data_IF_402589194650
#
_entry.id   IF_402589194650
#
_cell.length_a   1.000
_cell.length_b   1.000
_cell.length_c   1.000
_cell.angle_alpha   90.00
_cell.angle_beta   90.00
_cell.angle_gamma   90.00
#
_symmetry.space_group_name_H-M   'P 1'
#
loop_
_entity.id
_entity.type
_entity.pdbx_description
1 polymer ?
#
# COMPACT_ATOMS: atom_id res chain seq x y z
N UNK A 1 17.20 -9.91 27.49
CA UNK A 1 16.15 -9.27 27.58
C UNK A 1 15.99 -9.49 25.89
N UNK A 2 15.18 -9.94 24.96
CA UNK A 2 14.66 -9.23 23.54
C UNK A 2 13.45 -10.96 23.01
N UNK A 3 12.50 -10.03 23.28
CA UNK A 3 11.32 -10.45 22.64
C UNK A 3 10.95 -9.30 21.39
N UNK A 4 11.63 -9.48 20.49
CA UNK A 4 10.61 -8.78 19.54
C UNK A 4 10.06 -9.96 19.22
N UNK A 5 8.72 -9.64 19.10
CA UNK A 5 7.15 -9.93 18.33
C UNK A 5 8.02 -9.92 16.85
N UNK A 6 8.52 -10.95 16.25
CA UNK A 6 8.83 -11.33 15.21
C UNK A 6 7.13 -12.19 14.62
N UNK A 7 6.34 -10.89 14.17
CA UNK A 7 5.52 -10.66 13.02
C UNK A 7 5.56 -11.16 11.85
N UNK A 8 5.14 -12.35 11.43
CA UNK A 8 5.35 -13.07 10.88
C UNK A 8 4.40 -12.74 9.51
N UNK A 9 5.64 -12.17 8.27
CA UNK A 9 4.42 -12.06 7.22
C UNK A 9 3.76 -12.96 6.54
N UNK A 10 2.54 -13.13 6.31
CA UNK A 10 1.76 -14.13 5.64
C UNK A 10 2.16 -13.95 4.15
N UNK A 11 2.25 -15.36 3.65
CA UNK A 11 2.45 -15.66 2.22
C UNK A 11 1.14 -14.20 1.12
N UNK A 12 2.21 -13.78 0.14
CA UNK A 12 1.23 -12.81 -0.94
C UNK A 12 -0.55 -13.88 -1.10
N UNK A 13 -1.31 -13.34 -1.09
CA UNK A 13 -2.94 -13.42 -1.33
C UNK A 13 -3.90 -12.97 -1.99
N UNK A 14 -4.55 -13.42 -2.29
CA UNK A 14 -5.69 -12.31 -3.30
C UNK A 14 -6.65 -11.52 -1.90
N UNK A 15 -6.68 -10.37 -2.36
CA UNK A 15 -7.70 -9.98 -1.22
C UNK A 15 -8.80 -10.63 -0.77
N UNK A 16 -9.10 -10.81 0.50
CA UNK A 16 -10.23 -10.76 1.21
C UNK A 16 -11.09 -10.19 2.06
N UNK A 17 -12.20 -10.30 2.59
CA UNK A 17 -13.17 -9.59 2.94
C UNK A 17 -12.54 -8.53 4.06
N UNK A 18 -11.68 -8.83 4.65
CA UNK A 18 -10.75 -8.04 5.88
C UNK A 18 -10.38 -6.84 5.50
N UNK A 19 -9.20 -7.27 4.23
CA UNK A 19 -8.37 -6.29 3.64
C UNK A 19 -9.34 -5.32 2.64
N UNK A 20 -10.44 -5.97 1.91
CA UNK A 20 -11.46 -4.82 1.49
C UNK A 20 -11.62 -4.29 2.04
N UNK A 21 -12.27 -4.60 3.70
CA UNK A 21 -12.66 -3.55 4.26
C UNK A 21 -11.46 -2.59 4.77
N UNK A 22 -10.19 -3.19 5.55
CA UNK A 22 -9.29 -2.15 5.60
C UNK A 22 -8.71 -1.38 4.57
N UNK A 23 -9.13 -1.65 3.05
CA UNK A 23 -8.37 -0.83 1.80
C UNK A 23 -9.55 0.54 2.02
N UNK A 24 -10.90 -0.25 2.13
CA UNK A 24 -12.04 0.69 1.70
C UNK A 24 -11.84 2.16 2.54
N UNK A 25 -11.77 1.75 4.28
CA UNK A 25 -11.37 2.53 5.04
C UNK A 25 -10.68 3.83 4.65
N UNK A 26 -9.45 2.72 4.34
CA UNK A 26 -7.97 3.61 4.62
C UNK A 26 -7.74 4.41 2.88
N UNK A 27 -8.39 4.29 1.92
CA UNK A 27 -8.57 4.69 0.67
C UNK A 27 -8.43 5.73 0.63
N UNK A 28 -9.05 7.13 0.88
CA UNK A 28 -9.45 8.38 0.70
C UNK A 28 -8.00 8.58 1.73
N UNK A 29 -7.67 8.46 2.34
CA UNK A 29 -6.40 9.08 3.17
C UNK A 29 -4.80 8.22 2.23
N UNK A 30 -5.07 7.45 1.94
CA UNK A 30 -4.33 6.38 0.98
C UNK A 30 -3.95 7.68 -0.64
N UNK A 31 -5.24 7.99 -1.06
CA UNK A 31 -5.13 8.99 -2.20
C UNK A 31 -4.57 9.97 -1.57
N UNK A 32 -4.78 11.00 -0.82
CA UNK A 32 -4.54 12.14 -0.54
C UNK A 32 -3.17 11.92 -0.19
N UNK A 33 -2.70 11.26 0.55
CA UNK A 33 -0.84 10.78 0.99
C UNK A 33 -0.46 10.31 -0.13
N UNK A 34 -0.69 9.45 -1.09
CA UNK A 34 -0.12 9.20 -2.43
C UNK A 34 0.12 10.78 -3.22
N UNK A 35 -0.66 11.69 -3.56
CA UNK A 35 -0.65 13.02 -4.00
C UNK A 35 0.17 13.56 -3.37
N UNK A 36 0.12 13.89 -1.67
CA UNK A 36 1.17 14.21 -1.20
C UNK A 36 2.73 14.16 -1.47
N UNK A 37 2.80 12.56 -1.56
CA UNK A 37 4.35 12.15 -1.44
C UNK A 37 4.59 12.77 -3.22
N UNK A 38 3.95 12.62 -4.25
CA UNK A 38 4.16 12.91 -5.64
C UNK A 38 4.53 14.30 -5.38
N UNK A 39 3.99 14.82 -5.41
CA UNK A 39 4.30 16.77 -4.84
C UNK A 39 5.79 16.85 -3.87
N UNK A 40 6.04 16.28 -3.10
CA UNK A 40 7.03 16.74 -2.34
C UNK A 40 8.54 16.05 -3.28
N UNK A 41 8.45 14.52 -3.70
CA UNK A 41 9.51 14.22 -4.77
C UNK A 41 9.28 14.72 -6.03
N UNK A 42 8.56 15.27 -6.46
CA UNK A 42 8.76 16.18 -7.77
C UNK A 42 9.36 17.05 -7.48
N UNK A 43 9.89 17.75 -6.35
CA UNK A 43 10.87 19.00 -6.02
C UNK A 43 12.86 18.63 -5.78
N UNK A 44 12.20 17.16 -5.02
CA UNK A 44 13.75 16.64 -4.65
C UNK A 44 14.21 15.51 -5.41
N UNK A 45 13.22 14.59 -6.05
CA UNK A 45 13.95 13.34 -6.71
C UNK A 45 12.56 13.22 -7.68
N UNK A 46 12.57 13.94 -8.83
CA UNK A 46 11.35 13.46 -9.93
C UNK A 46 11.60 12.07 -10.17
N UNK A 47 12.66 11.39 -10.95
CA UNK A 47 12.43 10.15 -10.86
C UNK A 47 11.96 8.81 -10.28
N UNK A 48 11.50 9.50 -8.93
CA UNK A 48 10.28 8.39 -8.08
C UNK A 48 8.85 8.35 -8.73
N UNK A 49 8.74 9.12 -9.44
CA UNK A 49 7.95 9.42 -10.46
C UNK A 49 7.68 9.19 -11.37
N UNK A 50 8.67 8.95 -12.37
CA UNK A 50 8.81 9.04 -13.47
C UNK A 50 7.78 8.31 -14.58
N UNK A 51 7.61 6.96 -13.82
CA UNK A 51 6.24 6.29 -14.52
C UNK A 51 4.94 6.75 -14.36
N UNK A 52 5.15 7.78 -13.30
CA UNK A 52 3.56 8.53 -13.69
C UNK A 52 3.71 9.50 -13.72
N UNK A 53 5.02 10.49 -14.49
CA UNK A 53 4.83 11.71 -14.64
C UNK A 53 3.60 12.31 -15.20
N UNK A 54 3.53 11.87 -16.38
CA UNK A 54 2.59 11.85 -17.59
C UNK A 54 0.71 12.08 -16.87
N UNK A 55 1.00 11.51 -15.67
CA UNK A 55 -0.46 11.33 -14.99
C UNK A 55 -0.95 12.69 -14.44
N UNK A 56 -2.17 12.87 -14.52
CA UNK A 56 -2.73 14.06 -13.37
C UNK A 56 -2.56 13.20 -11.99
N UNK A 57 -2.89 14.31 -11.04
CA UNK A 57 -2.99 13.54 -9.60
C UNK A 57 -4.76 13.04 -9.55
N UNK A 58 -5.33 12.96 -10.43
CA UNK A 58 -6.93 12.18 -10.26
C UNK A 58 -6.46 10.89 -10.81
N UNK A 59 -5.82 10.87 -12.15
CA UNK A 59 -5.35 9.56 -12.18
C UNK A 59 -4.33 8.67 -11.63
N UNK A 60 -3.57 9.23 -11.25
CA UNK A 60 -2.85 8.61 -9.97
C UNK A 60 -3.58 8.01 -8.69
N UNK A 61 -4.87 8.94 -8.45
CA UNK A 61 -5.32 8.82 -7.37
C UNK A 61 -6.35 7.56 -7.42
N UNK A 62 -6.39 7.60 -9.03
CA UNK A 62 -7.84 6.84 -9.77
C UNK A 62 -8.58 5.57 -9.50
N UNK A 63 -7.49 4.85 -8.33
CA UNK A 63 -7.76 3.33 -8.32
C UNK A 63 -9.18 3.39 -7.35
N UNK A 64 -9.40 1.97 -7.14
CA UNK A 64 -11.01 1.76 -6.87
C UNK A 64 -10.59 0.20 -6.17
N UNK A 65 -11.45 -0.36 -5.21
CA UNK A 65 -11.34 -1.38 -4.27
C UNK A 65 -10.76 -2.58 -5.37
N UNK A 66 -11.33 -2.62 -6.93
CA UNK A 66 -11.02 -3.94 -7.77
C UNK A 66 -9.61 -3.88 -7.91
N UNK A 67 -8.68 -2.69 -7.78
CA UNK A 67 -7.76 -2.19 -8.01
C UNK A 67 -6.39 -2.63 -6.93
N UNK A 68 -6.86 -3.16 -5.86
CA UNK A 68 -6.10 -4.21 -4.53
C UNK A 68 -6.19 -5.51 -5.37
N UNK A 69 -4.55 -5.68 -5.37
CA UNK A 69 -4.17 -7.11 -6.31
C UNK A 69 -3.72 -8.08 -5.52
N UNK A 70 -3.29 -7.61 -4.49
CA UNK A 70 -2.02 -9.04 -3.99
C UNK A 70 -2.17 -8.20 -2.17
N UNK A 71 -2.08 -9.07 -1.46
CA UNK A 71 -2.58 -8.73 0.14
C UNK A 71 -1.44 -9.61 1.07
N UNK A 72 -0.30 -9.35 1.74
CA UNK A 72 0.39 -10.07 3.06
C UNK A 72 -0.59 -9.62 4.30
N UNK A 73 -1.23 -10.07 5.10
CA UNK A 73 -1.51 -10.44 6.39
C UNK A 73 -0.59 -10.64 7.15
N UNK A 74 0.34 -9.78 8.73
CA UNK A 74 0.88 -10.22 9.42
C UNK A 74 -0.11 -9.95 10.56
N UNK A 75 -0.37 -10.73 11.96
CA UNK A 75 -0.43 -10.96 12.85
C UNK A 75 0.08 -10.74 14.44
N UNK A 76 -0.11 -9.11 15.23
CA UNK A 76 0.92 -9.14 16.36
C UNK A 76 -0.28 -9.01 17.49
N UNK A 77 0.46 -9.04 18.54
CA UNK A 77 -0.31 -9.33 20.21
C UNK A 77 -1.43 -7.98 19.82
N UNK A 78 -0.81 -6.26 19.23
CA UNK A 78 -1.94 -5.40 18.87
C UNK A 78 -2.67 -5.19 18.11
N UNK A 79 -3.10 -6.43 17.01
CA UNK A 79 -3.60 -6.32 16.05
C UNK A 79 -3.13 -6.52 14.85
N UNK A 80 -3.66 -6.59 13.38
CA UNK A 80 -3.56 -6.58 12.28
C UNK A 80 -2.73 -6.06 11.30
N UNK A 81 -2.07 -6.22 11.01
CA UNK A 81 -0.85 -5.04 9.64
C UNK A 81 -1.63 -5.71 8.46
N UNK A 82 -1.61 -4.92 7.36
CA UNK A 82 -2.31 -5.38 6.34
C UNK A 82 -1.15 -4.89 5.48
N UNK A 83 -0.62 -5.65 4.41
CA UNK A 83 0.59 -5.00 3.00
C UNK A 83 0.12 -4.89 1.91
N UNK A 84 -0.73 -3.85 1.34
CA UNK A 84 -1.58 -4.30 0.34
C UNK A 84 -0.83 -4.11 -1.04
N UNK A 85 -1.25 -4.38 -2.13
CA UNK A 85 -0.31 -4.23 -3.39
C UNK A 85 -1.53 -3.61 -4.62
N UNK A 86 -1.55 -2.68 -4.74
CA UNK A 86 -2.44 -1.71 -5.53
C UNK A 86 -2.21 -1.28 -6.88
N UNK A 87 -2.82 -1.45 -7.84
CA UNK A 87 -2.38 -1.20 -9.22
C UNK A 87 -3.19 0.08 -9.21
N UNK A 88 -2.44 1.05 -10.17
CA UNK A 88 -2.71 2.26 -10.74
C UNK A 88 -3.41 1.97 -12.17
N UNK A 89 -4.60 2.26 -12.69
CA UNK A 89 -5.40 2.13 -13.94
C UNK A 89 -5.00 2.55 -14.89
N UNK A 90 -4.34 3.89 -14.73
CA UNK A 90 -4.04 4.63 -16.21
C UNK A 90 -2.47 4.77 -16.48
N UNK A 91 -1.49 4.02 -15.64
CA UNK A 91 -0.30 3.15 -16.33
C UNK A 91 -0.66 1.86 -17.21
N UNK A 92 0.28 1.46 -18.03
CA UNK A 92 0.08 0.25 -18.70
C UNK A 92 0.01 -0.66 -17.66
N UNK A 93 -0.09 -2.70 -17.86
CA UNK A 93 0.15 -3.49 -17.64
C UNK A 93 1.10 -4.15 -17.44
N UNK A 94 2.21 -3.48 -18.80
CA UNK A 94 3.37 -4.28 -18.41
C UNK A 94 4.41 -3.38 -18.08
N UNK A 95 3.99 -2.56 -17.32
CA UNK A 95 5.04 -0.95 -16.72
C UNK A 95 5.15 -1.73 -15.26
N UNK A 96 5.68 -0.48 -14.46
CA UNK A 96 5.51 -0.78 -12.82
C UNK A 96 4.45 0.30 -11.98
N UNK A 97 3.44 -0.57 -12.84
CA UNK A 97 1.96 0.25 -12.41
C UNK A 97 1.12 0.07 -10.92
N UNK A 98 2.35 -0.38 -9.60
CA UNK A 98 1.54 -0.76 -8.42
C UNK A 98 2.71 0.08 -7.71
N UNK A 99 1.47 0.22 -6.80
CA UNK A 99 1.80 0.93 -4.72
C UNK A 99 1.85 -0.08 -4.10
N UNK A 100 1.94 0.73 -3.01
CA UNK A 100 2.28 -0.81 -2.01
C UNK A 100 1.79 0.44 -0.79
N UNK A 101 1.10 -0.18 0.22
CA UNK A 101 1.06 0.36 1.68
C UNK A 101 0.81 -0.55 2.76
N UNK A 102 1.13 -0.11 4.18
CA UNK A 102 1.12 -0.63 4.93
C UNK A 102 0.10 -0.39 5.58
N UNK A 103 -0.73 -1.08 6.15
CA UNK A 103 -2.12 -0.22 7.14
C UNK A 103 -2.04 -1.24 8.44
N UNK A 104 -2.78 -0.57 9.45
CA UNK A 104 -3.00 -1.33 10.66
C UNK A 104 -4.68 -1.02 11.19
N UNK A 105 -5.09 -2.41 11.60
CA UNK A 105 -6.11 -2.45 12.49
C UNK A 105 -6.06 -2.90 13.64
N UNK A 106 -6.77 -2.87 14.99
CA UNK A 106 -6.99 -3.51 16.16
C UNK A 106 -7.96 -4.56 16.06
N UNK A 107 -8.45 -4.55 15.08
CA UNK A 107 -9.86 -6.03 14.19
C UNK A 107 -10.89 -5.40 13.69
N UNK A 108 -11.60 -6.19 13.50
CA UNK A 108 -12.76 -5.95 12.41
C UNK A 108 -13.91 -4.87 13.23
N UNK A 109 -14.01 -4.71 14.38
CA UNK A 109 -14.43 -3.58 14.98
C UNK A 109 -13.71 -1.89 15.17
N UNK A 110 -12.29 -2.45 14.87
CA UNK A 110 -11.39 -0.87 14.85
C UNK A 110 -11.27 -0.27 13.37
N UNK A 111 -10.81 0.51 13.69
CA UNK A 111 -11.08 2.01 12.61
C UNK A 111 -9.36 1.46 11.74
N UNK A 112 -9.24 1.05 10.79
CA UNK A 112 -7.99 1.25 10.25
C UNK A 112 -7.54 2.27 9.89
N UNK A 113 -6.01 2.09 9.85
CA UNK A 113 -5.04 3.20 9.73
C UNK A 113 -4.17 3.08 8.47
N UNK A 114 -3.94 4.12 7.60
CA UNK A 114 -2.91 4.20 6.57
C UNK A 114 -1.60 4.57 7.80
N UNK A 115 -0.31 3.44 7.35
CA UNK A 115 1.05 3.91 8.14
C UNK A 115 1.81 4.04 7.20
N UNK A 116 2.08 3.62 5.52
CA UNK A 116 2.73 4.24 5.09
C UNK A 116 2.36 3.50 3.41
N UNK A 117 3.22 4.71 2.40
CA UNK A 117 3.33 3.92 0.53
C UNK A 117 4.16 3.78 0.75
N UNK A 118 4.52 3.36 -0.10
CA UNK A 118 6.33 2.78 -0.84
C UNK A 118 6.05 2.61 -2.25
N UNK A 119 6.66 2.70 -3.27
CA UNK A 119 7.46 2.33 -4.48
C UNK A 119 8.11 1.02 -4.55
N UNK A 120 7.74 0.15 -4.92
CA UNK A 120 8.20 -1.35 -5.25
C UNK A 120 9.01 -1.52 -6.41
N UNK A 121 10.29 -0.63 -6.62
CA UNK A 121 10.99 -0.97 -7.35
C UNK A 121 12.46 -1.95 -6.59
N UNK A 122 11.74 -2.21 -5.10
CA UNK A 122 12.96 -3.20 -5.03
C UNK A 122 11.88 -4.56 -4.29
N UNK A 123 11.70 -5.75 -4.83
CA UNK A 123 11.47 -6.64 -3.66
C UNK A 123 12.55 -7.02 -2.95
N UNK A 124 11.98 -6.18 -1.45
CA UNK A 124 13.41 -6.40 -0.45
C UNK A 124 12.72 -8.01 0.29
N UNK A 125 12.83 -9.10 -0.36
CA UNK A 125 13.09 -9.99 0.62
C UNK A 125 13.97 -9.59 1.91
N UNK A 126 12.93 -9.37 3.06
CA UNK A 126 13.56 -9.52 4.41
C UNK A 126 13.71 -10.95 4.78
N UNK A 127 14.36 -11.51 3.90
CA UNK A 127 15.09 -12.63 4.89
C UNK A 127 16.34 -12.53 6.00
N UNK A 128 16.10 -11.74 7.14
CA UNK A 128 17.08 -11.71 7.91
C UNK A 128 15.98 -12.08 9.09
#
# INVERSE_FOLDING_TARGET
MATAETVELGDPHEPKEESLRVFEQIQHELKKTLVHIRHEHNKHEPEYFAAAEHLSDAELAGFTLNDLHQVRVAISAYGIHIFGKVRIPALPDDGPAYIHFRAFTGGPDDEAKLHSIRKLNYETTRDQ
#
